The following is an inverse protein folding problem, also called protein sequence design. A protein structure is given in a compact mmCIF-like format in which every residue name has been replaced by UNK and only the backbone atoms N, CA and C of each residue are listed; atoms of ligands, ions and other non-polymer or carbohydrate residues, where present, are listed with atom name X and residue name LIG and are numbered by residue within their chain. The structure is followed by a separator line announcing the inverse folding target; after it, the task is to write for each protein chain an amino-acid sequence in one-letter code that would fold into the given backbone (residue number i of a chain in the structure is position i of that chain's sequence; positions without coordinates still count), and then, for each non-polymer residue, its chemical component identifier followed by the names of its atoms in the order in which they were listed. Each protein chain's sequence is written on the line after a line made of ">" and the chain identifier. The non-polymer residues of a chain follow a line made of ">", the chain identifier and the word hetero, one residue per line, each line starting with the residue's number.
data_IF_469768506440
#
_entry.id   IF_469768506440
#
_cell.length_a   1.000
_cell.length_b   1.000
_cell.length_c   1.000
_cell.angle_alpha   90.00
_cell.angle_beta   90.00
_cell.angle_gamma   90.00
#
_symmetry.space_group_name_H-M   'P 1'
#
loop_
_entity.id
_entity.type
_entity.pdbx_description
1 polymer ?
#
# COMPACT_ATOMS: atom_id res chain seq x y z
N UNK A 1 -10.62 26.17 17.20
CA UNK A 1 -9.57 25.18 16.52
C UNK A 1 -9.79 23.53 16.12
N UNK A 2 -10.16 23.56 15.09
CA UNK A 2 -10.66 21.84 14.52
C UNK A 2 -9.38 21.21 13.89
N UNK A 3 -9.25 20.05 15.15
CA UNK A 3 -7.76 18.91 15.23
C UNK A 3 -7.88 18.40 13.92
N UNK A 4 -6.65 18.66 13.21
CA UNK A 4 -6.53 18.36 11.59
C UNK A 4 -6.27 16.89 11.73
N UNK A 5 -5.73 16.23 12.39
CA UNK A 5 -5.88 14.82 12.33
C UNK A 5 -7.69 13.92 12.15
N UNK A 6 -8.58 14.82 12.62
CA UNK A 6 -9.68 14.12 13.16
C UNK A 6 -10.35 14.41 11.68
N UNK A 7 -10.08 15.44 10.84
CA UNK A 7 -10.68 15.79 9.64
C UNK A 7 -10.25 14.76 8.22
N UNK A 8 -8.93 14.63 8.20
CA UNK A 8 -8.35 13.36 7.77
C UNK A 8 -9.20 12.56 7.97
N UNK A 9 -9.21 11.60 8.84
CA UNK A 9 -9.47 10.35 9.01
C UNK A 9 -10.91 10.56 9.38
N UNK A 10 -11.89 11.41 8.99
CA UNK A 10 -13.00 11.72 8.51
C UNK A 10 -13.73 11.12 7.46
N UNK A 11 -12.49 12.35 6.59
CA UNK A 11 -12.03 11.87 5.13
C UNK A 11 -12.18 10.50 4.60
N UNK A 12 -10.99 10.08 5.09
CA UNK A 12 -10.74 8.54 4.73
C UNK A 12 -11.77 7.66 5.11
N UNK A 13 -12.89 7.62 6.06
CA UNK A 13 -13.70 6.65 6.67
C UNK A 13 -14.99 6.64 5.80
N UNK A 14 -15.38 8.40 5.31
CA UNK A 14 -16.67 8.53 4.52
C UNK A 14 -16.17 8.10 3.10
N UNK A 15 -14.65 8.01 2.80
CA UNK A 15 -14.48 7.66 1.21
C UNK A 15 -14.52 6.47 0.80
N UNK A 16 -13.98 5.68 2.06
CA UNK A 16 -14.17 4.30 2.19
C UNK A 16 -15.80 3.30 2.46
N UNK A 17 -16.94 4.44 3.02
CA UNK A 17 -18.11 4.29 2.97
C UNK A 17 -18.58 4.22 1.59
N UNK A 18 -18.27 5.14 1.08
CA UNK A 18 -18.56 5.45 -0.19
C UNK A 18 -18.19 4.45 -1.19
N UNK A 19 -17.24 4.06 -1.41
CA UNK A 19 -16.61 3.27 -2.55
C UNK A 19 -17.09 1.72 -1.87
N UNK A 20 -17.57 1.34 -0.73
CA UNK A 20 -18.57 0.31 -0.61
C UNK A 20 -19.98 -0.12 -0.91
N UNK A 21 -20.53 1.18 -0.64
CA UNK A 21 -21.82 1.71 -1.25
C UNK A 21 -21.78 1.13 -2.68
N UNK A 22 -20.64 1.75 -3.18
CA UNK A 22 -20.51 1.81 -4.72
C UNK A 22 -20.76 0.29 -5.23
N UNK A 23 -20.14 -0.45 -4.53
CA UNK A 23 -19.41 -2.13 -4.83
C UNK A 23 -20.29 -2.83 -4.87
N UNK A 24 -21.34 -3.04 -3.79
CA UNK A 24 -22.68 -3.27 -3.76
C UNK A 24 -23.78 -3.18 -4.73
N UNK A 25 -23.52 -2.60 -6.02
CA UNK A 25 -24.91 -1.84 -6.71
C UNK A 25 -23.75 -2.62 -8.42
N UNK A 26 -22.69 -3.08 -7.80
CA UNK A 26 -22.26 -3.57 -9.36
C UNK A 26 -22.56 -5.44 -9.57
N UNK A 27 -23.20 -5.77 -9.71
CA UNK A 27 -23.62 -6.57 -9.87
C UNK A 27 -22.50 -7.69 -11.57
N UNK A 28 -21.92 -6.75 -12.00
CA UNK A 28 -20.92 -7.13 -13.17
C UNK A 28 -19.52 -6.77 -12.53
N UNK A 29 -18.84 -7.62 -12.56
CA UNK A 29 -17.50 -7.24 -12.09
C UNK A 29 -16.76 -7.70 -13.29
N UNK A 30 -16.29 -6.35 -14.40
CA UNK A 30 -15.95 -6.66 -15.73
C UNK A 30 -14.29 -6.35 -15.19
N UNK A 31 -13.12 -6.76 -16.15
CA UNK A 31 -11.57 -6.18 -15.75
C UNK A 31 -11.99 -5.05 -15.74
N UNK A 32 -12.46 -4.47 -16.56
CA UNK A 32 -12.33 -2.87 -17.03
C UNK A 32 -12.69 -2.19 -15.64
N UNK A 33 -14.18 -2.54 -15.26
CA UNK A 33 -15.06 -2.23 -14.08
C UNK A 33 -13.64 -2.03 -12.38
N UNK A 34 -13.07 -3.56 -12.61
CA UNK A 34 -11.81 -3.61 -11.22
C UNK A 34 -10.77 -2.68 -11.95
N UNK A 35 -10.37 -2.32 -12.94
CA UNK A 35 -9.29 -1.06 -13.09
C UNK A 35 -9.83 -0.08 -12.87
N UNK A 36 -10.74 0.27 -13.28
CA UNK A 36 -11.14 1.76 -12.89
C UNK A 36 -10.96 1.59 -10.92
N UNK A 37 -11.80 0.95 -10.46
CA UNK A 37 -11.57 1.12 -9.11
C UNK A 37 -10.11 1.35 -8.59
N UNK A 38 -9.09 0.19 -8.82
CA UNK A 38 -7.74 0.35 -8.59
C UNK A 38 -7.48 1.81 -9.04
N UNK A 39 -7.92 2.23 -10.46
CA UNK A 39 -7.07 3.57 -10.76
C UNK A 39 -7.52 4.64 -9.76
N UNK A 40 -9.08 5.00 -8.96
CA UNK A 40 -9.32 5.60 -8.24
C UNK A 40 -8.35 5.83 -6.99
N UNK A 41 -8.40 4.46 -5.87
CA UNK A 41 -8.03 4.18 -5.34
C UNK A 41 -6.45 4.23 -5.45
N UNK A 42 -5.55 4.18 -6.37
CA UNK A 42 -4.18 4.37 -6.68
C UNK A 42 -4.13 6.28 -6.62
N UNK A 43 -5.23 7.24 -6.99
CA UNK A 43 -6.03 8.37 -7.10
C UNK A 43 -5.68 8.84 -5.60
N UNK A 44 -7.02 8.23 -4.89
CA UNK A 44 -6.89 8.81 -3.50
C UNK A 44 -5.34 8.69 -2.85
N UNK A 45 -5.24 7.48 -2.77
CA UNK A 45 -3.86 7.18 -1.94
C UNK A 45 -2.77 8.46 -2.31
N UNK A 46 -2.31 8.49 -3.33
CA UNK A 46 -1.57 9.42 -3.93
C UNK A 46 -1.91 10.67 -3.40
N UNK A 47 -2.70 11.17 -2.88
CA UNK A 47 -3.55 12.38 -1.78
C UNK A 47 -3.28 12.59 -0.97
N UNK A 48 -2.90 11.17 -0.34
CA UNK A 48 -3.05 10.63 1.45
C UNK A 48 -1.67 11.64 1.82
N UNK A 49 -1.36 12.13 3.04
CA UNK A 49 0.13 11.98 3.56
C UNK A 49 0.12 10.06 4.31
N UNK A 50 1.12 9.97 4.04
CA UNK A 50 1.36 8.57 4.30
C UNK A 50 1.99 8.22 5.83
N UNK A 51 2.29 9.12 6.31
CA UNK A 51 2.39 9.23 7.69
C UNK A 51 1.17 9.15 8.51
N UNK A 52 -0.01 9.98 8.15
CA UNK A 52 -1.22 10.01 9.15
C UNK A 52 -2.44 9.05 8.16
N UNK A 53 -2.70 8.19 7.47
CA UNK A 53 -3.33 7.43 7.05
C UNK A 53 -3.59 6.22 7.52
N UNK A 54 -4.74 5.65 7.42
CA UNK A 54 -5.12 4.40 7.78
C UNK A 54 -4.66 3.06 6.80
N UNK A 55 -3.66 2.55 7.28
CA UNK A 55 -2.50 1.56 6.62
C UNK A 55 -3.28 0.15 6.95
N UNK A 56 -4.21 0.26 7.76
CA UNK A 56 -5.13 -1.48 7.82
C UNK A 56 -5.89 -0.64 6.93
N UNK A 57 -6.98 -0.01 7.09
CA UNK A 57 -7.85 0.24 6.30
C UNK A 57 -8.18 0.01 4.86
N UNK A 58 -6.79 1.01 4.46
CA UNK A 58 -6.33 0.27 2.82
C UNK A 58 -6.04 -0.72 2.53
N UNK A 59 -5.01 -1.58 3.15
CA UNK A 59 -4.83 -3.13 3.66
C UNK A 59 -6.35 -3.75 2.88
N UNK A 60 -7.48 -3.80 4.45
CA UNK A 60 -8.57 -3.98 4.12
C UNK A 60 -9.22 -3.82 2.56
N UNK A 61 -9.37 -2.70 2.37
CA UNK A 61 -9.90 -2.10 1.25
C UNK A 61 -9.34 -2.94 0.04
N UNK A 62 -8.44 -2.69 0.25
CA UNK A 62 -7.40 -4.02 -1.31
C UNK A 62 -7.70 -5.27 -1.54
N UNK A 63 -7.87 -6.53 -0.25
CA UNK A 63 -8.04 -7.36 0.13
C UNK A 63 -9.79 -7.79 -0.21
N UNK A 64 -10.63 -6.30 -0.02
CA UNK A 64 -11.76 -6.58 -0.48
C UNK A 64 -12.21 -6.60 -1.84
N UNK A 65 -11.49 -5.38 -2.69
CA UNK A 65 -11.50 -5.50 -3.91
C UNK A 65 -11.34 -6.85 -4.29
N UNK A 66 -10.30 -7.85 -4.04
CA UNK A 66 -9.69 -8.83 -4.81
C UNK A 66 -10.52 -10.00 -4.28
N UNK A 67 -11.22 -10.03 -3.36
CA UNK A 67 -12.58 -10.88 -3.00
C UNK A 67 -12.24 -12.15 -3.94
N UNK A 68 -12.37 -14.03 -2.99
CA UNK A 68 -11.91 -14.81 -4.21
C UNK A 68 -12.89 -14.64 -5.48
N UNK A 69 -13.94 -14.51 -5.75
CA UNK A 69 -14.62 -14.31 -6.72
C UNK A 69 -13.75 -13.73 -7.80
N UNK A 70 -13.67 -12.41 -7.49
CA UNK A 70 -13.03 -11.49 -8.81
C UNK A 70 -11.69 -11.96 -9.22
N UNK A 71 -10.95 -12.39 -8.21
CA UNK A 71 -9.92 -13.27 -9.05
C UNK A 71 -10.36 -14.19 -9.72
N UNK A 72 -10.85 -15.41 -9.91
CA UNK A 72 -11.02 -15.91 -10.83
C UNK A 72 -11.94 -15.44 -12.15
N UNK A 73 -12.73 -14.27 -11.73
CA UNK A 73 -13.15 -14.24 -13.22
C UNK A 73 -12.83 -12.84 -14.33
N UNK A 74 -11.27 -12.52 -13.52
CA UNK A 74 -10.44 -11.55 -14.14
C UNK A 74 -9.79 -12.68 -14.72
N UNK A 75 -9.52 -13.61 -14.53
CA UNK A 75 -8.97 -14.94 -15.26
C UNK A 75 -9.14 -15.38 -16.40
N UNK A 76 -10.82 -15.39 -16.27
CA UNK A 76 -11.85 -15.62 -17.35
C UNK A 76 -11.60 -15.07 -18.60
N UNK A 77 -11.50 -13.24 -18.22
CA UNK A 77 -11.52 -12.71 -19.75
C UNK A 77 -10.18 -12.86 -20.54
N UNK A 78 -9.08 -13.68 -20.08
CA UNK A 78 -8.02 -13.36 -20.58
C UNK A 78 -7.37 -12.13 -20.82
N UNK A 79 -7.71 -10.77 -20.23
CA UNK A 79 -7.26 -9.24 -20.70
C UNK A 79 -5.70 -9.24 -20.27
N UNK A 80 -4.73 -9.93 -20.57
CA UNK A 80 -3.67 -9.65 -20.21
C UNK A 80 -3.05 -7.83 -19.59
N UNK A 81 -3.46 -7.50 -20.67
CA UNK A 81 -2.61 -5.91 -20.51
C UNK A 81 -3.69 -5.00 -19.64
N UNK A 82 -5.08 -5.07 -19.21
CA UNK A 82 -5.91 -4.94 -18.42
C UNK A 82 -5.17 -4.93 -16.85
N UNK A 83 -4.85 -6.87 -17.25
CA UNK A 83 -4.17 -7.54 -15.77
C UNK A 83 -3.38 -6.55 -15.08
N UNK A 84 -2.66 -6.05 -16.30
CA UNK A 84 -1.09 -5.95 -15.73
C UNK A 84 -1.57 -4.11 -15.46
N UNK A 85 -1.95 -3.33 -16.08
CA UNK A 85 -2.73 -2.18 -15.36
C UNK A 85 -3.49 -2.45 -13.91
N UNK A 86 -3.80 -3.04 -13.92
CA UNK A 86 -5.13 -3.36 -12.71
C UNK A 86 -3.43 -3.59 -11.40
N UNK A 87 -2.46 -4.86 -11.46
CA UNK A 87 -1.36 -4.87 -10.42
C UNK A 87 -0.48 -3.62 -10.61
N UNK A 88 -0.09 -3.30 -11.37
CA UNK A 88 0.91 -1.95 -11.25
C UNK A 88 -0.02 -0.81 -10.32
N UNK A 89 -1.31 -0.19 -10.70
CA UNK A 89 -2.14 0.43 -10.26
C UNK A 89 -2.15 -0.30 -8.33
N UNK A 90 -2.08 -1.04 -8.06
CA UNK A 90 -2.41 -2.04 -6.94
C UNK A 90 -0.80 -1.58 -6.19
N UNK A 91 0.53 -1.87 -7.15
CA UNK A 91 1.29 -1.45 -6.63
C UNK A 91 1.98 -0.16 -6.36
N UNK A 92 1.28 0.46 -7.00
CA UNK A 92 1.45 2.45 -6.09
C UNK A 92 0.37 2.53 -4.88
N UNK A 93 -0.60 1.80 -5.08
CA UNK A 93 -1.62 1.93 -4.17
C UNK A 93 -1.01 1.37 -2.87
N UNK A 94 -0.57 0.14 -2.91
CA UNK A 94 0.28 -0.25 -1.59
C UNK A 94 1.28 0.08 -1.04
N UNK A 95 2.17 1.03 -1.98
CA UNK A 95 3.59 2.08 -1.62
C UNK A 95 4.08 2.39 -0.29
N UNK A 96 2.19 3.17 0.24
CA UNK A 96 2.48 3.83 1.56
C UNK A 96 2.69 2.45 2.92
N UNK A 97 2.01 1.38 2.24
CA UNK A 97 1.40 0.08 3.75
C UNK A 97 2.94 -0.05 4.22
N UNK A 98 2.96 -0.65 5.64
CA UNK A 98 4.19 -1.60 5.89
C UNK A 98 4.36 -2.55 5.12
N UNK A 99 5.90 -3.16 5.22
CA UNK A 99 6.25 -4.81 4.44
C UNK A 99 5.58 -5.42 5.55
N UNK A 100 4.95 -5.72 6.62
CA UNK A 100 4.02 -6.60 7.28
C UNK A 100 2.71 -6.58 6.44
N UNK A 101 2.29 -6.16 5.70
CA UNK A 101 1.22 -5.33 5.25
C UNK A 101 0.95 -5.84 3.39
N UNK A 102 2.29 -5.25 3.25
CA UNK A 102 2.41 -5.79 1.95
C UNK A 102 2.57 -7.03 1.45
N UNK A 103 3.45 -8.01 2.04
CA UNK A 103 3.43 -9.20 2.35
C UNK A 103 2.40 -10.22 1.73
N UNK A 104 1.18 -9.76 2.89
CA UNK A 104 0.13 -10.62 2.96
C UNK A 104 -0.42 -10.40 1.58
N UNK A 105 -0.37 -9.08 1.19
CA UNK A 105 -0.98 -8.55 0.06
C UNK A 105 -0.03 -9.45 -1.42
N UNK A 106 1.43 -9.93 -1.19
CA UNK A 106 2.30 -10.65 -2.19
C UNK A 106 1.44 -11.85 -2.94
N UNK A 107 0.51 -12.69 -2.26
CA UNK A 107 -0.41 -14.07 -2.61
C UNK A 107 -1.29 -13.02 -3.25
N UNK A 108 -1.68 -12.11 -3.57
CA UNK A 108 -2.81 -11.71 -4.01
C UNK A 108 -2.39 -11.14 -5.00
N UNK A 109 -1.21 -10.66 -5.34
CA UNK A 109 -0.71 -9.96 -6.71
C UNK A 109 -0.16 -10.90 -7.60
N UNK A 110 0.83 -11.97 -7.01
CA UNK A 110 0.89 -13.40 -7.84
C UNK A 110 -0.55 -13.92 -8.67
N UNK A 111 -1.45 -14.48 -7.80
CA UNK A 111 -2.21 -14.19 -8.64
C UNK A 111 -2.64 -14.14 -9.48
N UNK A 112 -3.07 -12.69 -9.52
CA UNK A 112 -3.45 -11.54 -10.80
C UNK A 112 -1.99 -11.51 -12.11
N UNK A 113 -0.91 -12.03 -11.45
CA UNK A 113 0.15 -12.17 -12.38
C UNK A 113 -0.27 -13.16 -13.07
N UNK A 114 -0.92 -14.61 -12.66
CA UNK A 114 -0.65 -15.65 -13.31
C UNK A 114 0.41 -16.03 -13.87
N UNK A 115 0.50 -16.23 -15.46
CA UNK A 115 1.88 -16.45 -16.17
C UNK A 115 1.99 -15.37 -16.73
N UNK A 116 2.03 -13.48 -16.56
CA UNK A 116 2.98 -13.23 -16.76
C UNK A 116 4.44 -12.60 -15.92
N UNK A 117 5.12 -13.30 -16.74
CA UNK A 117 7.04 -13.36 -15.86
C UNK A 117 7.40 -11.71 -15.73
N UNK A 118 6.83 -10.90 -17.07
CA UNK A 118 6.99 -9.27 -16.64
C UNK A 118 6.60 -8.86 -15.34
N UNK A 119 5.42 -9.16 -15.30
CA UNK A 119 5.14 -8.27 -13.88
C UNK A 119 5.11 -8.91 -12.61
N UNK A 120 5.26 -10.32 -13.08
CA UNK A 120 6.02 -11.04 -11.42
C UNK A 120 7.07 -10.60 -10.91
N UNK A 121 8.26 -9.97 -12.09
CA UNK A 121 9.68 -9.34 -11.48
C UNK A 121 9.27 -8.02 -11.36
N UNK A 122 8.09 -7.55 -11.46
CA UNK A 122 7.69 -5.96 -11.36
C UNK A 122 7.44 -6.10 -9.59
N UNK A 123 6.27 -7.01 -9.40
CA UNK A 123 6.30 -7.52 -8.02
C UNK A 123 7.07 -7.82 -7.42
N UNK A 124 8.43 -8.62 -7.75
CA UNK A 124 9.57 -9.19 -7.07
C UNK A 124 10.46 -7.74 -6.28
N UNK A 125 10.62 -6.83 -7.42
CA UNK A 125 11.28 -5.74 -7.31
C UNK A 125 10.71 -5.24 -6.15
N UNK A 126 9.08 -4.86 -6.16
CA UNK A 126 8.98 -3.93 -5.12
C UNK A 126 8.67 -4.99 -3.62
N UNK A 127 8.45 -5.83 -3.64
CA UNK A 127 8.48 -6.72 -2.07
C UNK A 127 10.17 -6.45 -1.82
N UNK A 128 10.68 -6.61 -2.82
CA UNK A 128 12.29 -6.39 -2.10
C UNK A 128 12.68 -5.06 -1.70
N UNK A 129 12.29 -4.05 -2.45
CA UNK A 129 12.28 -2.90 -2.37
C UNK A 129 11.60 -1.90 -0.13
N UNK A 130 10.51 -2.76 -0.40
CA UNK A 130 9.62 -2.80 0.50
C UNK A 130 10.66 -3.47 1.71
N UNK A 131 11.04 -4.77 1.85
CA UNK A 131 11.78 -5.13 2.72
C UNK A 131 12.62 -4.73 3.51
N UNK A 132 13.72 -3.72 2.49
CA UNK A 132 15.20 -3.27 3.03
C UNK A 132 14.87 -1.83 3.22
N UNK A 133 13.96 -0.99 3.05
CA UNK A 133 13.37 0.27 3.85
C UNK A 133 12.70 -0.21 5.16
N UNK A 134 12.12 -1.32 5.89
CA UNK A 134 11.82 -1.09 6.90
C UNK A 134 13.18 -1.56 7.98
N UNK A 135 14.39 -1.87 7.42
CA UNK A 135 15.39 -1.97 7.93
C UNK A 135 16.11 -0.71 8.16
N UNK A 136 16.20 0.01 7.47
CA UNK A 136 16.85 1.18 8.05
C UNK A 136 15.85 2.30 8.66
N UNK A 137 14.91 2.31 8.95
CA UNK A 137 14.24 2.70 9.91
C UNK A 137 14.42 2.93 11.33
N UNK A 138 14.65 1.27 11.67
CA UNK A 138 15.29 0.51 13.17
C UNK A 138 16.45 1.62 13.53
N UNK A 139 17.63 2.05 12.56
CA UNK A 139 18.69 2.14 12.59
C UNK A 139 18.97 3.63 13.08
N UNK A 140 18.23 4.31 13.19
CA UNK A 140 18.21 5.83 13.33
C UNK A 140 18.09 6.08 14.15
N UNK A 141 17.27 5.84 15.13
CA UNK A 141 17.11 6.31 16.63
C UNK A 141 19.09 5.71 17.17
N UNK A 142 19.15 4.59 17.11
CA UNK A 142 20.49 4.11 17.31
C UNK A 142 21.82 4.77 17.26
N UNK A 143 21.78 5.57 15.80
CA UNK A 143 22.36 6.69 15.56
C UNK A 143 22.22 7.71 16.31
N UNK A 144 21.16 8.53 16.80
CA UNK A 144 21.15 9.48 17.36
C UNK A 144 21.84 9.24 18.81
N UNK A 145 21.44 7.97 19.50
CA UNK A 145 21.61 7.56 20.52
C UNK A 145 23.40 7.43 21.07
N UNK A 146 24.50 7.25 19.58
CA UNK A 146 25.54 7.11 19.49
C UNK A 146 25.97 8.79 19.53
N UNK A 147 25.28 9.61 18.73
CA UNK A 147 25.85 10.56 18.38
C UNK A 147 25.46 11.65 19.92
N UNK A 148 24.97 11.19 20.74
CA UNK A 148 24.50 11.92 21.94
C UNK A 148 25.69 11.51 22.80
N UNK A 149 25.98 10.32 22.83
CA UNK A 149 26.76 9.52 23.64
C UNK A 149 28.28 10.43 23.78
N UNK A 150 28.45 10.41 22.32
CA UNK A 150 30.05 11.09 21.79
C UNK A 150 30.05 12.39 22.44
N UNK A 151 29.07 12.68 21.72
CA UNK A 151 28.72 14.59 22.34
C UNK A 151 29.22 14.56 23.81
N UNK A 152 28.55 14.12 24.56
CA UNK A 152 28.97 13.82 26.19
C UNK A 152 29.92 13.99 26.50
N UNK A 153 30.68 12.51 25.64
CA UNK A 153 32.21 12.23 25.92
C UNK A 153 33.19 13.10 25.86
N UNK A 154 32.89 13.98 24.41
CA UNK A 154 33.62 15.08 24.38
C UNK A 154 33.58 15.86 25.14
N UNK A 155 32.68 16.84 25.63
CA UNK A 155 32.27 17.75 26.85
C UNK A 155 32.88 17.34 28.20
N UNK A 156 33.05 16.08 28.41
CA UNK A 156 33.25 15.18 29.14
C UNK A 156 34.96 15.64 29.70
N UNK A 157 35.89 14.99 27.97
CA UNK A 157 36.86 14.97 28.13
C UNK A 157 37.69 16.62 27.60
N UNK A 158 36.54 17.70 27.40
CA UNK A 158 37.06 18.93 27.11
C UNK A 158 37.04 19.76 28.32
N UNK A 159 36.19 19.05 29.34
CA UNK A 159 36.17 19.63 31.07
C UNK A 159 36.86 19.35 31.65
N UNK A 160 38.30 18.09 31.30
CA UNK A 160 39.09 17.93 32.13
C UNK A 160 39.72 18.25 31.77
#
# INVERSE_FOLDING_TARGET
>A
LSKPGKKEQYLQKRWYMQSMGRRKKRDLLTPHSVLLEVLELERHVAGLDHFRMDKEGLQNYILEIFEDGVLVQLQQYNEQETTRQIVRGLIKSAAPLTHSQVNKLGTLFYRLASNDNIIKREIDVFLKEHHNYTKKEKKLPLLILIITLVICLLIYFASR
#
